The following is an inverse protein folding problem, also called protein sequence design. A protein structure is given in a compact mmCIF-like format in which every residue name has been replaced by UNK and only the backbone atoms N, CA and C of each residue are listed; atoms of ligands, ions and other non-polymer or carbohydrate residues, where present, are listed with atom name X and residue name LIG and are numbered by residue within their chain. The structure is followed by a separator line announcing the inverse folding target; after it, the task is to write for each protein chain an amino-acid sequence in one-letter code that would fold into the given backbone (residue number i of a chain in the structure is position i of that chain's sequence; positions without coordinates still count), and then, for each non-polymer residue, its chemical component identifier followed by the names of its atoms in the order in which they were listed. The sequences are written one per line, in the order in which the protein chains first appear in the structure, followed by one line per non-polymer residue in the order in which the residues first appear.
data_IF_033809573031
#
_entry.id   IF_033809573031
#
_cell.length_a   1.000
_cell.length_b   1.000
_cell.length_c   1.000
_cell.angle_alpha   90.00
_cell.angle_beta   90.00
_cell.angle_gamma   90.00
#
_symmetry.space_group_name_H-M   'P 1'
#
loop_
_entity.id
_entity.type
_entity.pdbx_description
1 polymer ?
#
# COMPACT_ATOMS: atom_id res chain seq x y z
N UNK A 1 5.64 -12.79 26.84
CA UNK A 1 5.18 -13.63 26.04
C UNK A 1 5.61 -12.57 24.35
N UNK A 2 6.29 -12.78 23.66
CA UNK A 2 6.64 -11.49 22.90
C UNK A 2 5.55 -11.73 21.86
N UNK A 3 4.84 -10.27 21.87
CA UNK A 3 3.71 -10.22 20.55
C UNK A 3 4.54 -10.25 19.16
N UNK A 4 4.27 -10.85 18.39
CA UNK A 4 4.62 -10.68 16.53
C UNK A 4 3.76 -9.74 16.00
N UNK A 5 4.24 -8.23 16.19
CA UNK A 5 3.15 -7.67 14.96
C UNK A 5 3.17 -7.57 13.96
N UNK A 6 2.87 -8.08 12.73
CA UNK A 6 2.57 -8.20 11.27
C UNK A 6 1.82 -6.83 11.04
N UNK A 7 2.24 -6.27 9.78
CA UNK A 7 1.84 -5.03 9.29
C UNK A 7 1.82 -5.41 8.27
N UNK A 8 1.00 -5.55 7.50
CA UNK A 8 0.98 -5.17 6.05
C UNK A 8 0.44 -4.08 5.30
N UNK A 9 1.01 -3.88 4.36
CA UNK A 9 0.95 -2.40 3.57
C UNK A 9 0.89 -2.93 1.75
N UNK A 10 0.17 -1.97 0.92
CA UNK A 10 0.20 -2.61 -0.18
C UNK A 10 1.12 -0.99 -1.02
N UNK A 11 1.99 -1.22 -1.93
CA UNK A 11 3.21 -0.43 -2.13
C UNK A 11 3.11 -0.07 -3.84
N UNK A 12 4.20 -0.69 -4.47
CA UNK A 12 4.13 -0.42 -5.82
C UNK A 12 3.02 -0.91 -6.50
N UNK A 13 2.11 0.06 -7.67
CA UNK A 13 1.29 -0.28 -8.55
C UNK A 13 1.83 -1.72 -9.97
N UNK A 14 1.75 -2.66 -9.92
CA UNK A 14 1.98 -3.39 -11.60
C UNK A 14 1.12 -3.33 -12.00
N UNK A 15 0.04 -3.02 -12.14
CA UNK A 15 -1.06 -3.08 -12.86
C UNK A 15 -0.62 -2.41 -14.89
N UNK A 16 -0.11 -3.48 -15.77
CA UNK A 16 -0.25 -3.04 -16.95
C UNK A 16 -1.23 -2.44 -18.01
N UNK A 17 -1.19 -0.94 -17.92
CA UNK A 17 -2.38 -0.25 -18.35
C UNK A 17 -2.57 -0.80 -20.13
N UNK A 18 -1.53 -0.60 -20.46
CA UNK A 18 -1.64 -0.80 -21.89
C UNK A 18 -1.68 -2.40 -22.74
N UNK A 19 -1.77 -3.04 -21.81
CA UNK A 19 -2.03 -4.45 -22.06
C UNK A 19 -2.95 -4.62 -22.91
N UNK A 20 -4.26 -4.10 -23.27
CA UNK A 20 -4.96 -3.97 -24.31
C UNK A 20 -4.59 -3.66 -25.83
N UNK A 21 -2.94 -2.82 -25.87
CA UNK A 21 -2.96 -2.25 -27.21
C UNK A 21 -1.65 -3.07 -27.61
N UNK A 22 -1.15 -4.13 -26.82
CA UNK A 22 -0.32 -4.99 -26.96
C UNK A 22 1.39 -4.12 -26.38
N UNK A 23 1.32 -3.45 -25.69
CA UNK A 23 1.98 -2.34 -24.68
C UNK A 23 2.46 -2.75 -23.30
N UNK A 24 3.19 -1.93 -22.82
CA UNK A 24 3.57 -2.19 -21.62
C UNK A 24 3.98 -0.88 -20.73
N UNK A 25 2.91 -0.52 -20.21
CA UNK A 25 2.88 1.02 -19.44
C UNK A 25 2.27 0.60 -18.20
N UNK A 26 2.91 1.42 -16.68
CA UNK A 26 2.72 0.95 -15.27
C UNK A 26 2.35 2.26 -15.45
N UNK A 27 1.31 2.29 -13.89
CA UNK A 27 1.08 4.08 -13.46
C UNK A 27 2.04 4.47 -12.59
N UNK A 28 3.01 3.53 -12.04
CA UNK A 28 4.27 3.74 -10.97
C UNK A 28 3.60 4.51 -9.87
N UNK A 29 2.78 4.05 -8.67
CA UNK A 29 2.33 4.53 -7.71
C UNK A 29 3.41 3.86 -6.51
N UNK A 30 3.97 4.35 -5.84
CA UNK A 30 4.67 4.05 -4.74
C UNK A 30 4.17 3.63 -3.52
N UNK A 31 3.18 3.99 -3.09
CA UNK A 31 2.24 3.76 -2.02
C UNK A 31 0.83 3.62 -2.45
N UNK A 32 0.33 2.47 -1.67
CA UNK A 32 -1.95 2.09 -1.88
C UNK A 32 -2.06 3.52 -1.20
N UNK A 33 -2.90 4.42 -1.76
CA UNK A 33 -4.11 5.29 -0.80
C UNK A 33 -4.97 4.49 -1.49
N UNK A 34 -5.80 4.19 -0.22
CA UNK A 34 -7.67 4.04 -0.89
C UNK A 34 -8.38 5.01 -1.18
N UNK A 35 -9.16 4.93 -2.07
CA UNK A 35 -10.00 6.61 -2.21
C UNK A 35 -11.09 6.29 -1.46
N UNK A 36 -11.34 5.53 -0.38
CA UNK A 36 -12.35 5.78 0.37
C UNK A 36 -12.28 5.00 1.80
N UNK A 37 -13.23 5.22 2.43
CA UNK A 37 -13.21 4.62 4.08
C UNK A 37 -12.95 3.62 4.45
N UNK A 38 -12.22 3.00 5.26
CA UNK A 38 -12.03 1.44 6.06
C UNK A 38 -13.20 0.97 5.66
N UNK A 39 -12.80 -0.57 4.79
CA UNK A 39 -14.31 -1.57 5.05
C UNK A 39 -15.12 -0.95 4.29
N UNK A 40 -15.22 0.11 3.40
CA UNK A 40 -15.54 0.11 1.89
C UNK A 40 -15.39 -0.33 0.84
N UNK A 41 -15.74 -0.36 -0.57
CA UNK A 41 -15.60 -1.08 -1.96
C UNK A 41 -14.76 0.02 -2.96
N UNK A 42 -14.26 1.53 -2.11
CA UNK A 42 -13.87 2.29 -2.80
C UNK A 42 -12.54 1.88 -1.86
N UNK A 43 -12.27 1.83 -0.66
CA UNK A 43 -10.65 1.40 -0.11
C UNK A 43 -10.36 0.02 -0.72
N UNK A 44 -10.95 -0.29 -1.40
CA UNK A 44 -10.17 -1.38 -1.91
C UNK A 44 -9.24 -0.85 -3.48
N UNK A 45 -9.74 0.53 -3.60
CA UNK A 45 -8.90 0.81 -5.14
C UNK A 45 -7.61 2.26 -4.29
N UNK A 46 -7.07 2.28 -5.39
CA UNK A 46 -6.04 3.11 -5.49
C UNK A 46 -6.52 4.55 -5.85
N UNK A 47 -6.41 5.36 -4.98
CA UNK A 47 -6.85 7.13 -5.06
C UNK A 47 -6.25 7.57 -6.36
N UNK A 48 -4.96 7.28 -6.94
CA UNK A 48 -3.87 7.48 -7.95
C UNK A 48 -4.26 6.81 -9.22
N UNK A 49 -4.12 5.54 -9.15
CA UNK A 49 -4.19 4.99 -10.05
C UNK A 49 -5.91 3.84 -10.52
N UNK A 50 -6.36 4.22 -9.66
CA UNK A 50 -7.98 3.43 -9.62
C UNK A 50 -7.88 1.73 -9.63
N UNK A 51 -6.34 1.27 -9.65
CA UNK A 51 -6.42 -0.09 -9.39
C UNK A 51 -6.69 -0.55 -8.24
N UNK A 52 -7.30 -2.07 -8.31
CA UNK A 52 -6.97 -2.63 -7.01
C UNK A 52 -6.34 -2.85 -6.15
N UNK A 53 -6.37 -2.90 -5.09
CA UNK A 53 -5.00 -3.20 -4.33
C UNK A 53 -4.13 -4.34 -4.11
N UNK A 54 -4.46 -5.32 -4.98
CA UNK A 54 -4.70 -6.37 -5.48
C UNK A 54 -3.19 -6.62 -6.65
N UNK A 55 -3.32 -5.30 -7.42
CA UNK A 55 -2.55 -5.36 -8.50
C UNK A 55 -1.32 -4.43 -7.73
N UNK A 56 -1.36 -3.90 -6.46
CA UNK A 56 -0.18 -3.72 -5.64
C UNK A 56 0.75 -4.57 -4.98
N UNK A 57 1.75 -4.35 -4.81
CA UNK A 57 2.88 -5.20 -4.26
C UNK A 57 2.31 -5.48 -2.81
N UNK A 58 2.20 -6.44 -2.19
CA UNK A 58 1.78 -6.55 -0.74
C UNK A 58 3.37 -6.92 0.14
N UNK A 59 3.52 -6.29 0.81
CA UNK A 59 4.35 -6.32 1.78
C UNK A 59 4.14 -6.38 3.20
N UNK A 60 4.73 -7.29 3.54
CA UNK A 60 4.18 -7.76 4.90
C UNK A 60 5.41 -7.85 5.70
N UNK A 61 5.58 -6.77 6.97
CA UNK A 61 6.94 -6.86 7.50
C UNK A 61 6.33 -7.79 9.19
N UNK A 62 7.32 -8.07 9.59
CA UNK A 62 7.59 -8.27 10.75
C UNK A 62 8.27 -7.66 11.35
N UNK A 63 7.93 -6.94 12.18
CA UNK A 63 8.50 -6.04 13.33
C UNK A 63 8.22 -6.90 14.65
N UNK A 64 9.76 -7.47 15.14
CA UNK A 64 9.90 -8.02 16.48
C UNK A 64 9.98 -6.39 16.65
N UNK A 65 8.88 -6.48 17.82
CA UNK A 65 9.31 -6.27 18.91
C UNK A 65 10.85 -5.50 19.72
N UNK A 66 11.63 -3.96 19.27
CA UNK A 66 12.48 -3.63 19.44
C UNK A 66 11.90 -2.12 19.87
N UNK A 67 12.11 -2.24 21.21
CA UNK A 67 11.83 -0.92 21.92
C UNK A 67 11.34 0.48 21.18
N UNK A 68 10.22 1.09 21.70
CA UNK A 68 10.05 2.52 21.63
C UNK A 68 11.41 3.09 22.07
N UNK A 69 10.93 3.78 20.49
CA UNK A 69 12.34 5.24 20.33
C UNK A 69 12.31 6.46 19.42
N UNK A 70 12.02 5.32 17.82
CA UNK A 70 11.75 5.92 16.62
C UNK A 70 10.66 6.27 15.90
N UNK A 71 9.38 6.07 16.55
CA UNK A 71 8.27 6.69 16.27
C UNK A 71 7.68 8.01 16.86
N UNK A 72 8.41 9.18 16.36
CA UNK A 72 8.31 10.48 16.61
C UNK A 72 7.07 10.75 15.51
N UNK A 73 5.71 10.83 15.52
CA UNK A 73 5.34 11.51 14.71
C UNK A 73 5.87 13.08 14.62
N UNK A 74 6.60 13.16 14.01
CA UNK A 74 6.52 14.56 13.33
C UNK A 74 5.22 15.57 12.95
N UNK A 75 4.81 16.11 14.01
CA UNK A 75 3.37 16.89 14.08
C UNK A 75 4.83 18.54 13.28
N UNK A 76 3.82 18.08 11.84
CA UNK A 76 4.05 20.00 11.49
C UNK A 76 3.53 21.00 11.95
N UNK A 77 3.95 22.40 12.80
CA UNK A 77 3.62 23.51 12.99
C UNK A 77 2.63 24.25 13.00
#
# INVERSE_FOLDING_TARGET
MKEKVVTTSYEECRKNHAASIGKYAVDGCCEFMPAGEEGSAAALRCAACSCHRNFHKKVVRQVRNLCDCFIKPSTPK
#
